data_IF_447392305998
#
_entry.id   IF_447392305998
#
_cell.length_a   1.000
_cell.length_b   1.000
_cell.length_c   1.000
_cell.angle_alpha   90.00
_cell.angle_beta   90.00
_cell.angle_gamma   90.00
#
_symmetry.space_group_name_H-M   'P 1'
#
loop_
_entity.id
_entity.type
_entity.pdbx_description
1 polymer ?
#
# COMPACT_ATOMS: atom_id res chain seq x y z
N UNK A 1 -32.31 -12.08 -8.24
CA UNK A 1 -31.19 -11.05 -8.28
C UNK A 1 -30.75 -10.49 -8.07
N UNK A 2 -32.17 -9.45 -8.05
CA UNK A 2 -32.37 -8.06 -7.81
C UNK A 2 -31.87 -7.06 -6.34
N UNK A 3 -31.47 -7.86 -5.47
CA UNK A 3 -30.96 -7.81 -4.08
C UNK A 3 -29.30 -7.64 -4.12
N UNK A 4 -28.71 -8.30 -5.14
CA UNK A 4 -27.18 -7.81 -5.09
C UNK A 4 -26.70 -6.79 -5.59
N UNK A 5 -27.56 -6.33 -6.74
CA UNK A 5 -26.99 -4.77 -7.70
C UNK A 5 -27.59 -3.99 -7.04
N UNK A 6 -28.86 -4.09 -6.18
CA UNK A 6 -29.52 -3.35 -5.45
C UNK A 6 -28.28 -2.66 -3.92
N UNK A 7 -27.60 -3.62 -4.00
CA UNK A 7 -26.80 -3.61 -2.63
C UNK A 7 -25.24 -2.66 -3.07
N UNK A 8 -25.38 -3.52 -4.48
CA UNK A 8 -23.40 -2.65 -5.03
C UNK A 8 -24.09 -1.06 -5.43
N UNK A 9 -24.94 -0.77 -5.90
CA UNK A 9 -25.70 0.46 -6.32
C UNK A 9 -25.58 1.61 -4.54
N UNK A 10 -26.16 1.09 -3.58
CA UNK A 10 -26.14 1.37 -2.58
C UNK A 10 -24.54 1.61 -2.11
N UNK A 11 -24.11 0.90 -2.22
CA UNK A 11 -22.34 0.88 -1.67
C UNK A 11 -21.82 2.21 -2.07
N UNK A 12 -22.23 2.27 -4.09
CA UNK A 12 -21.40 3.35 -5.00
C UNK A 12 -22.16 4.22 -4.20
N UNK A 13 -23.36 4.76 -4.50
CA UNK A 13 -24.29 5.78 -3.50
C UNK A 13 -23.07 6.39 -2.94
N UNK A 14 -23.28 5.72 -1.68
CA UNK A 14 -22.52 5.58 -0.40
C UNK A 14 -20.79 6.23 -0.61
N UNK A 15 -20.42 5.95 -1.64
CA UNK A 15 -19.26 6.20 -1.96
C UNK A 15 -18.04 4.99 -1.38
N UNK A 16 -18.58 3.57 -0.97
CA UNK A 16 -17.73 2.80 -0.35
C UNK A 16 -17.32 2.23 -1.93
N UNK A 17 -16.30 1.62 -1.99
CA UNK A 17 -15.62 1.24 -3.13
C UNK A 17 -14.99 -0.23 -2.54
N UNK A 18 -14.73 -0.77 -3.01
CA UNK A 18 -14.05 -2.43 -3.54
C UNK A 18 -12.41 -1.89 -3.69
N UNK A 19 -11.61 -0.99 -3.09
CA UNK A 19 -10.47 -0.64 -3.16
C UNK A 19 -9.29 -1.47 -3.14
N UNK A 20 -8.88 -1.96 -4.38
CA UNK A 20 -7.55 -2.85 -4.59
C UNK A 20 -6.50 -2.30 -4.96
N UNK A 21 -4.97 -2.74 -4.05
CA UNK A 21 -5.30 -2.99 -3.12
C UNK A 21 -5.73 -2.31 -2.33
N UNK A 22 -5.80 -2.69 -0.43
CA UNK A 22 -5.74 -2.32 0.17
C UNK A 22 -5.01 -1.08 0.71
N UNK A 23 -5.29 0.13 0.92
CA UNK A 23 -3.75 0.83 1.48
C UNK A 23 -4.28 1.19 3.17
N UNK A 24 -3.02 0.83 3.55
CA UNK A 24 -3.55 1.20 5.03
C UNK A 24 -2.80 2.16 5.36
N UNK A 25 -3.34 3.28 6.18
CA UNK A 25 -2.30 4.58 6.78
C UNK A 25 -3.15 4.36 8.32
N UNK A 26 -1.87 5.17 9.25
CA UNK A 26 -2.33 5.33 10.71
C UNK A 26 -3.47 6.30 10.54
N UNK A 27 -4.68 6.15 11.58
CA UNK A 27 -5.78 7.11 11.84
C UNK A 27 -5.61 8.63 12.31
N UNK A 28 -4.18 8.79 12.63
CA UNK A 28 -3.70 9.79 13.42
C UNK A 28 -2.70 10.54 12.18
N UNK A 29 -2.41 9.66 11.31
CA UNK A 29 -1.53 10.26 10.15
C UNK A 29 -1.74 12.03 9.88
N UNK A 30 -0.80 12.72 9.80
CA UNK A 30 -0.83 14.21 9.66
C UNK A 30 -1.59 15.25 11.04
N UNK A 31 -1.99 14.47 11.92
CA UNK A 31 -2.14 15.04 13.05
C UNK A 31 -1.79 14.41 14.35
N UNK A 32 -0.67 13.61 14.30
CA UNK A 32 0.02 12.57 15.72
C UNK A 32 1.40 13.35 15.67
N UNK A 33 1.70 14.21 16.92
CA UNK A 33 2.57 14.73 17.18
C UNK A 33 3.78 14.33 16.94
N UNK A 34 4.04 13.29 17.60
CA UNK A 34 5.55 12.22 17.02
C UNK A 34 5.46 11.89 15.69
N UNK A 35 4.45 11.85 14.44
CA UNK A 35 4.84 11.98 13.22
C UNK A 35 6.08 12.28 12.65
N UNK A 36 6.61 11.50 11.89
CA UNK A 36 8.07 12.18 10.89
C UNK A 36 8.02 13.17 10.00
N UNK A 37 7.26 12.05 9.34
CA UNK A 37 6.27 12.30 8.08
C UNK A 37 4.57 12.33 7.57
N UNK A 38 4.19 13.41 7.07
CA UNK A 38 2.80 13.12 6.65
C UNK A 38 3.00 12.25 4.92
N UNK A 39 2.54 10.90 5.46
CA UNK A 39 2.46 10.39 4.11
C UNK A 39 1.07 9.85 3.06
N UNK A 40 0.68 10.93 3.74
CA UNK A 40 -0.76 11.05 2.76
C UNK A 40 -1.25 10.98 1.63
N UNK A 41 -0.67 12.16 1.42
CA UNK A 41 -0.27 12.32 0.02
C UNK A 41 0.23 11.53 -1.12
N UNK A 42 0.97 10.86 -0.32
CA UNK A 42 1.69 9.37 -0.66
C UNK A 42 0.60 7.99 -1.07
N UNK A 43 -0.18 7.79 0.19
CA UNK A 43 -1.06 6.79 -0.15
C UNK A 43 -2.13 7.38 -0.58
N UNK A 44 -2.32 8.44 -1.06
CA UNK A 44 -3.66 9.00 -2.03
C UNK A 44 -2.75 8.94 -3.15
N UNK A 45 -1.58 8.79 -3.89
CA UNK A 45 -1.04 8.81 -4.72
C UNK A 45 -1.08 7.52 -5.62
N UNK A 46 -0.61 6.31 -4.20
CA UNK A 46 -0.68 5.27 -4.52
C UNK A 46 -2.31 4.73 -4.99
N UNK A 47 -3.19 5.31 -3.90
CA UNK A 47 -4.42 4.73 -4.60
C UNK A 47 -4.97 5.10 -5.43
N UNK A 48 -4.60 6.54 -6.16
CA UNK A 48 -4.59 6.88 -7.96
C UNK A 48 -3.75 6.06 -8.66
N UNK A 49 -2.79 5.80 -8.04
CA UNK A 49 -1.72 4.96 -9.22
C UNK A 49 -2.44 3.99 -9.57
N UNK A 50 -3.32 3.09 -8.50
CA UNK A 50 -3.77 1.79 -9.27
C UNK A 50 -4.89 1.97 -10.38
N UNK A 51 -5.08 1.66 -11.17
CA UNK A 51 -6.33 1.46 -12.10
C UNK A 51 -6.58 0.33 -12.47
N UNK A 52 -7.79 -0.22 -12.69
CA UNK A 52 -8.81 -1.42 -12.76
C UNK A 52 -7.85 -2.28 -13.45
N UNK A 53 -6.78 -2.12 -14.60
CA UNK A 53 -6.43 -3.28 -15.14
C UNK A 53 -5.36 -4.11 -14.20
N UNK A 54 -4.67 -3.38 -13.21
CA UNK A 54 -3.78 -3.31 -12.01
C UNK A 54 -4.26 -4.18 -10.87
N UNK A 55 -5.54 -3.43 -10.23
CA UNK A 55 -6.10 -3.85 -9.89
C UNK A 55 -6.87 -5.45 -9.42
N UNK A 56 -7.04 -5.96 -11.19
CA UNK A 56 -7.39 -7.09 -11.69
C UNK A 56 -6.56 -8.35 -11.94
N UNK A 57 -4.88 -7.41 -11.44
CA UNK A 57 -4.25 -8.52 -12.00
C UNK A 57 -3.01 -9.10 -10.99
N UNK A 58 -3.65 -8.50 -9.48
CA UNK A 58 -3.33 -8.20 -8.19
C UNK A 58 -3.84 -9.63 -7.62
N UNK A 59 -2.88 -10.22 -7.03
CA UNK A 59 -3.86 -11.46 -5.82
C UNK A 59 -4.40 -10.80 -5.16
N UNK A 60 -5.92 -11.71 -4.83
CA UNK A 60 -6.72 -11.52 -3.42
C UNK A 60 -6.03 -11.48 -2.21
N UNK A 61 -6.09 -10.17 -1.84
CA UNK A 61 -5.66 -9.64 -0.46
C UNK A 61 -4.39 -9.10 -0.24
N UNK A 62 -3.90 -8.26 -1.44
CA UNK A 62 -2.61 -7.50 -1.62
C UNK A 62 -3.39 -6.16 -0.73
N UNK A 63 -1.99 -6.09 0.13
CA UNK A 63 -1.75 -4.74 0.69
C UNK A 63 -0.73 -3.85 1.00
N UNK A 64 -1.05 -2.76 1.09
CA UNK A 64 0.21 -1.46 1.46
C UNK A 64 -0.23 -1.40 2.71
N UNK A 65 0.93 -0.68 3.53
CA UNK A 65 0.92 -0.03 5.07
C UNK A 65 1.90 1.44 4.54
N UNK A 66 1.23 2.44 4.48
CA UNK A 66 2.03 3.00 4.54
C UNK A 66 2.09 4.39 6.32
N UNK A 67 3.12 4.54 6.74
CA UNK A 67 3.47 4.51 7.68
C UNK A 67 4.58 5.83 8.07
N UNK A 68 3.68 6.86 8.79
CA UNK A 68 4.54 8.10 8.71
C UNK A 68 5.52 8.14 10.32
N UNK A 69 5.38 7.71 11.26
CA UNK A 69 6.27 7.18 12.27
C UNK A 69 5.76 7.82 13.60
N UNK A 70 4.40 7.90 13.51
CA UNK A 70 3.58 8.19 15.04
C UNK A 70 3.58 7.24 16.09
N UNK A 71 2.91 7.77 16.66
CA UNK A 71 2.55 6.57 17.92
C UNK A 71 1.63 5.33 17.64
N UNK A 72 0.72 6.02 16.73
CA UNK A 72 -0.24 4.50 16.27
C UNK A 72 0.42 4.08 15.05
N UNK A 73 1.83 3.71 15.59
CA UNK A 73 2.64 2.50 14.03
C UNK A 73 1.85 1.63 13.35
N UNK A 74 2.44 1.29 12.61
CA UNK A 74 1.37 -0.20 11.69
C UNK A 74 2.49 -1.15 12.03
N UNK A 75 3.53 -1.13 12.70
CA UNK A 75 4.48 -2.24 12.77
C UNK A 75 4.48 -3.67 12.77
N UNK A 76 3.27 -4.06 13.24
CA UNK A 76 2.99 -5.16 13.89
C UNK A 76 1.63 -6.00 12.79
N UNK A 77 1.68 -4.83 11.55
CA UNK A 77 0.70 -5.23 10.63
C UNK A 77 1.77 -5.62 9.67
N UNK A 78 1.24 -6.90 8.73
CA UNK A 78 1.85 -7.57 7.89
C UNK A 78 1.22 -7.22 6.79
N UNK A 79 2.16 -6.66 5.41
CA UNK A 79 1.90 -6.02 4.54
C UNK A 79 2.48 -6.91 3.17
N UNK A 80 2.17 -6.75 2.14
CA UNK A 80 2.49 -7.13 0.78
C UNK A 80 3.62 -6.05 0.26
N UNK A 81 3.32 -4.62 0.54
CA UNK A 81 4.16 -3.61 -0.05
C UNK A 81 3.99 -2.75 1.61
N UNK A 82 5.15 -2.01 2.04
CA UNK A 82 5.10 -1.07 3.51
C UNK A 82 6.18 -0.17 3.14
N UNK A 83 5.91 1.46 3.05
CA UNK A 83 6.23 2.39 3.24
C UNK A 83 6.28 2.78 4.47
N UNK A 84 7.48 3.12 5.15
CA UNK A 84 7.71 3.78 6.19
C UNK A 84 8.22 4.85 6.51
N UNK A 85 8.02 6.35 7.25
CA UNK A 85 8.98 7.24 7.27
C UNK A 85 10.29 7.02 7.98
N UNK A 86 11.04 7.42 6.83
CA UNK A 86 12.78 7.07 7.82
C UNK A 86 13.71 8.40 7.40
N UNK A 87 14.11 8.82 8.11
CA UNK A 87 14.32 9.99 8.79
C UNK A 87 13.68 11.44 8.25
N UNK A 88 14.92 12.69 7.81
CA UNK A 88 14.28 13.67 7.41
C UNK A 88 13.98 13.67 5.70
N UNK A 89 12.83 13.43 5.13
CA UNK A 89 12.49 13.23 3.65
C UNK A 89 12.63 11.88 3.04
N UNK A 90 13.21 10.99 3.84
CA UNK A 90 13.07 10.06 3.44
C UNK A 90 12.09 8.43 3.65
N UNK A 91 11.42 7.50 2.43
CA UNK A 91 11.07 6.62 3.00
C UNK A 91 11.57 4.75 3.10
N UNK A 92 11.54 4.28 4.04
CA UNK A 92 11.78 3.25 3.68
C UNK A 92 10.71 2.15 3.03
N UNK A 93 11.56 1.63 2.09
CA UNK A 93 10.30 0.27 1.08
C UNK A 93 10.46 -0.92 1.28
N UNK A 94 9.75 -1.80 2.43
CA UNK A 94 9.81 -3.20 2.15
C UNK A 94 8.56 -3.61 1.50
N UNK A 95 8.99 -5.37 1.26
CA UNK A 95 8.19 -6.19 0.87
C UNK A 95 7.74 -7.72 1.50
N UNK A 96 6.72 -7.65 1.69
CA UNK A 96 5.85 -9.39 2.82
C UNK A 96 6.59 -9.44 3.97
N UNK A 97 5.68 -8.30 4.83
CA UNK A 97 5.67 -8.84 5.92
C UNK A 97 5.40 -7.65 6.85
N UNK A 98 5.51 -7.74 8.38
CA UNK A 98 5.98 -6.90 9.22
C UNK A 98 6.98 -5.92 9.14
N UNK A 99 6.72 -4.73 10.15
CA UNK A 99 8.40 -3.40 10.25
C UNK A 99 9.72 -4.78 10.49
N UNK A 100 9.52 -6.05 11.11
CA UNK A 100 10.69 -6.71 11.89
C UNK A 100 11.01 -7.55 10.69
N UNK A 101 9.98 -8.21 9.77
CA UNK A 101 10.12 -9.43 9.17
C UNK A 101 10.05 -9.12 7.65
N UNK A 102 9.93 -8.07 6.87
CA UNK A 102 9.77 -7.28 5.76
C UNK A 102 11.29 -7.75 5.21
N UNK A 103 11.03 -8.12 3.96
CA UNK A 103 12.39 -7.37 3.47
C UNK A 103 12.57 -6.31 2.96
N UNK A 104 13.64 -5.81 3.36
CA UNK A 104 13.93 -4.07 2.96
C UNK A 104 14.72 -3.97 1.26
N UNK A 105 14.04 -3.18 0.31
CA UNK A 105 14.49 -3.15 -0.82
C UNK A 105 14.64 -1.84 -1.05
N UNK A 106 15.40 -1.20 0.22
CA UNK A 106 16.02 0.20 -0.38
C UNK A 106 15.42 1.20 0.75
N UNK A 107 15.78 2.57 0.26
CA UNK A 107 14.99 3.60 1.32
C UNK A 107 14.93 4.86 -0.37
N UNK A 108 13.80 4.87 -0.58
CA UNK A 108 13.70 6.47 -1.44
C UNK A 108 12.91 7.86 -0.83
N UNK A 109 13.30 8.44 -1.75
CA UNK A 109 12.99 10.09 -1.21
C UNK A 109 10.94 9.97 -1.49
N UNK A 110 10.53 10.92 -0.29
CA UNK A 110 9.18 11.30 -0.71
C UNK A 110 8.26 11.35 -1.88
N UNK A 111 9.07 11.78 -2.11
CA UNK A 111 8.13 12.07 -3.96
C UNK A 111 8.46 11.10 -4.62
N UNK A 112 9.33 10.15 -4.39
CA UNK A 112 9.28 8.91 -5.40
C UNK A 112 8.30 7.87 -4.77
N UNK A 113 8.63 7.87 -3.35
CA UNK A 113 7.93 6.76 -2.75
C UNK A 113 6.60 6.36 -3.38
N UNK A 114 5.55 6.66 -3.69
CA UNK A 114 4.25 5.99 -4.34
C UNK A 114 4.40 5.30 -5.80
N UNK A 115 5.62 6.16 -6.80
CA UNK A 115 6.04 5.71 -7.80
C UNK A 115 6.73 4.44 -7.84
N UNK A 116 7.68 4.06 -6.46
CA UNK A 116 8.22 3.13 -6.13
C UNK A 116 7.43 1.82 -5.71
N UNK A 117 6.39 1.89 -5.12
CA UNK A 117 5.41 1.50 -4.36
C UNK A 117 4.48 0.87 -5.47
N UNK A 118 3.91 1.47 -6.50
CA UNK A 118 3.47 1.14 -7.59
C UNK A 118 4.19 -0.13 -8.89
N UNK A 119 5.75 0.42 -8.76
CA UNK A 119 6.56 -0.42 -9.55
C UNK A 119 6.09 -1.81 -8.89
N UNK A 120 6.25 -1.85 -7.59
CA UNK A 120 6.63 -2.90 -6.77
C UNK A 120 5.14 -4.10 -7.02
N UNK A 121 4.13 -3.53 -6.50
CA UNK A 121 2.57 -4.09 -7.12
C UNK A 121 2.36 -4.20 -8.69
N UNK A 122 3.18 -3.88 -9.51
CA UNK A 122 3.28 -3.80 -10.63
C UNK A 122 4.16 -5.52 -10.78
N UNK A 123 5.16 -5.93 -10.54
CA UNK A 123 6.20 -7.09 -10.04
C UNK A 123 5.43 -8.11 -9.77
N UNK A 124 4.02 -7.75 -8.58
CA UNK A 124 3.11 -8.61 -7.55
C UNK A 124 2.28 -8.94 -9.06
N UNK A 125 1.70 -7.69 -9.83
CA UNK A 125 0.75 -8.40 -10.46
C UNK A 125 1.20 -9.61 -11.58
N UNK A 126 0.16 -10.40 -11.76
CA UNK A 126 0.87 -11.75 -13.04
C UNK A 126 -0.39 -12.58 -13.87
N UNK A 127 -0.20 -12.57 -14.87
CA UNK A 127 -1.40 -13.35 -15.47
C UNK A 127 -2.36 -14.16 -14.22
N UNK A 128 -3.47 -14.40 -13.91
CA UNK A 128 -4.19 -14.80 -13.22
C UNK A 128 -4.38 -14.67 -11.97
N UNK A 129 -3.23 -14.96 -11.39
CA UNK A 129 -2.86 -14.86 -9.80
C UNK A 129 -1.69 -13.90 -9.87
N UNK A 130 -1.89 -12.96 -9.29
CA UNK A 130 -0.62 -12.20 -9.01
C UNK A 130 0.03 -12.71 -7.49
N UNK A 131 1.60 -12.21 -7.41
CA UNK A 131 2.68 -12.73 -6.34
C UNK A 131 1.73 -11.94 -4.75
N UNK A 132 2.22 -12.79 -4.15
CA UNK A 132 2.19 -12.19 -2.40
C UNK A 132 3.33 -11.62 -2.59
N UNK A 133 3.66 -10.15 -1.69
CA UNK A 133 4.52 -9.90 -0.83
C UNK A 133 5.67 -10.74 -0.50
N UNK A 134 5.67 -11.56 0.19
CA UNK A 134 6.39 -12.39 0.48
C UNK A 134 7.18 -13.55 -0.56
N UNK A 135 6.62 -14.03 -1.41
CA UNK A 135 7.12 -14.18 -2.63
C UNK A 135 7.67 -13.13 -3.76
N UNK A 136 7.98 -11.92 -3.63
CA UNK A 136 8.43 -11.31 -4.26
C UNK A 136 10.46 -11.72 -4.74
N UNK A 137 10.37 -11.91 -5.89
CA UNK A 137 12.24 -11.32 -5.94
C UNK A 137 12.67 -10.26 -6.29
N UNK A 138 13.15 -9.92 -4.98
CA UNK A 138 13.98 -8.44 -5.00
C UNK A 138 14.72 -8.43 -6.46
N UNK A 139 15.34 -8.78 -6.37
CA UNK A 139 16.23 -9.22 -8.26
C UNK A 139 15.56 -8.37 -9.24
N UNK A 140 14.40 -8.92 -9.40
CA UNK A 140 13.64 -8.20 -10.50
C UNK A 140 13.28 -7.16 -10.34
N UNK A 141 13.04 -6.33 -9.32
CA UNK A 141 12.85 -4.80 -9.67
C UNK A 141 13.88 -3.93 -9.70
N UNK A 142 15.60 -4.32 -10.75
CA UNK A 142 15.93 -3.63 -11.27
C UNK A 142 15.60 -2.83 -12.43
#
# INVERSE_FOLDING_TARGET
AGSVEAFATALATAGIVDARPAVLVSPLAGLDPPETADLRAVADAIRRGVDGTLAASLAPKISVVVDGGGGLHLDAIDADVRLAAHGSGAVALAAGGTADTARSLGTVAIERAAGAALTVLRHLAGPGHGLRGRDLDATALG
#
